data_IF_055682636705
#
_entry.id   IF_055682636705
#
_cell.length_a   1.000
_cell.length_b   1.000
_cell.length_c   1.000
_cell.angle_alpha   90.00
_cell.angle_beta   90.00
_cell.angle_gamma   90.00
#
_symmetry.space_group_name_H-M   'P 1'
#
loop_
_entity.id
_entity.type
_entity.pdbx_description
1 polymer ?
#
# COMPACT_ATOMS: atom_id res chain seq x y z
N UNK A 1 22.78 -36.97 -40.96
CA UNK A 1 22.54 -35.46 -41.24
C UNK A 1 21.74 -35.29 -39.81
N UNK A 2 21.82 -34.91 -38.87
CA UNK A 2 20.99 -34.46 -38.01
C UNK A 2 21.09 -33.04 -37.93
N UNK A 3 20.32 -31.49 -38.28
CA UNK A 3 21.20 -30.58 -37.96
C UNK A 3 20.70 -29.98 -36.09
N UNK A 4 22.07 -29.48 -35.81
CA UNK A 4 22.49 -28.53 -34.94
C UNK A 4 21.18 -27.72 -34.82
N UNK A 5 20.28 -27.77 -33.50
CA UNK A 5 19.14 -26.65 -33.10
C UNK A 5 19.83 -25.91 -31.51
N UNK A 6 20.39 -25.48 -31.89
CA UNK A 6 20.60 -23.96 -30.16
C UNK A 6 19.62 -23.50 -30.29
N UNK A 7 18.46 -23.53 -29.41
CA UNK A 7 18.02 -22.74 -29.36
C UNK A 7 18.15 -21.62 -27.73
N UNK A 8 18.47 -20.45 -28.56
CA UNK A 8 18.71 -19.49 -27.82
C UNK A 8 17.36 -18.67 -26.52
N UNK A 9 17.69 -19.06 -25.12
CA UNK A 9 17.19 -18.53 -23.86
C UNK A 9 16.49 -17.40 -24.14
N UNK A 10 15.63 -16.71 -24.44
CA UNK A 10 15.46 -14.83 -23.82
C UNK A 10 15.63 -14.83 -22.43
N UNK A 11 16.55 -13.98 -22.47
CA UNK A 11 17.19 -13.57 -20.71
C UNK A 11 15.77 -12.17 -20.72
N UNK A 12 14.73 -13.22 -19.63
CA UNK A 12 13.80 -11.98 -19.30
C UNK A 12 13.78 -11.22 -18.36
N UNK A 13 14.04 -9.38 -18.88
CA UNK A 13 14.55 -8.81 -18.30
C UNK A 13 13.69 -8.34 -17.00
N UNK A 14 14.04 -8.79 -15.90
CA UNK A 14 13.07 -8.48 -14.78
C UNK A 14 13.08 -6.83 -14.32
N UNK A 15 12.60 -5.87 -14.69
CA UNK A 15 12.24 -4.56 -14.59
C UNK A 15 12.65 -4.58 -12.94
N UNK A 16 13.37 -3.56 -12.32
CA UNK A 16 13.62 -3.71 -11.16
C UNK A 16 12.21 -2.85 -10.36
N UNK A 17 11.40 -3.63 -9.95
CA UNK A 17 10.45 -2.95 -8.70
C UNK A 17 10.85 -1.49 -7.85
N UNK A 18 10.15 -0.45 -8.88
CA UNK A 18 10.23 0.60 -7.94
C UNK A 18 10.19 0.38 -6.64
N UNK A 19 11.07 0.39 -5.53
CA UNK A 19 10.45 0.64 -4.25
C UNK A 19 9.97 1.66 -3.42
N UNK A 20 8.84 1.24 -3.48
CA UNK A 20 7.65 1.97 -2.94
C UNK A 20 7.87 2.42 -1.61
N UNK A 21 8.07 3.53 -1.55
CA UNK A 21 8.47 4.44 -0.12
C UNK A 21 7.23 4.05 0.89
N UNK A 22 7.84 3.79 2.36
CA UNK A 22 6.91 2.88 2.72
C UNK A 22 5.94 4.37 3.16
N UNK A 23 4.41 4.54 3.08
CA UNK A 23 3.59 5.56 3.71
C UNK A 23 3.31 5.70 4.78
N UNK A 24 4.61 6.18 5.24
CA UNK A 24 3.80 6.87 6.80
C UNK A 24 3.02 7.80 6.52
N UNK A 25 2.32 7.57 7.59
CA UNK A 25 1.15 8.08 8.20
C UNK A 25 2.05 9.09 9.10
N UNK A 26 1.51 10.32 8.77
CA UNK A 26 1.14 11.32 9.90
C UNK A 26 -0.17 11.15 10.66
N UNK A 27 0.16 10.26 11.36
CA UNK A 27 -1.47 9.98 13.11
C UNK A 27 -1.39 11.13 13.76
N UNK A 28 -2.35 12.11 13.62
CA UNK A 28 -2.80 13.30 14.19
C UNK A 28 -3.77 12.36 15.53
N UNK A 29 -2.99 12.53 16.67
CA UNK A 29 -3.05 12.32 17.93
C UNK A 29 -3.60 11.38 18.34
N UNK A 30 -5.14 10.67 17.96
CA UNK A 30 -6.32 9.60 18.27
C UNK A 30 -6.62 8.75 17.36
N UNK A 31 -6.77 7.41 17.76
CA UNK A 31 -7.37 6.07 17.14
C UNK A 31 -8.40 6.15 16.78
N UNK A 32 -8.80 6.57 15.45
CA UNK A 32 -10.16 6.59 15.06
C UNK A 32 -11.11 5.22 15.72
N UNK A 33 -11.08 4.80 15.56
CA UNK A 33 -11.56 2.77 16.67
C UNK A 33 -11.72 3.31 18.09
N UNK A 34 -10.69 3.03 18.79
CA UNK A 34 -10.97 3.25 20.37
C UNK A 34 -10.50 4.23 20.80
N UNK A 35 -9.76 5.46 20.33
CA UNK A 35 -10.02 6.64 20.54
C UNK A 35 -9.04 6.69 21.38
N UNK A 36 -7.78 6.01 21.42
CA UNK A 36 -6.46 5.49 22.29
C UNK A 36 -5.64 6.52 21.80
N UNK A 37 -4.85 6.97 22.32
CA UNK A 37 -3.83 8.48 22.43
C UNK A 37 -2.76 7.68 21.35
N UNK A 38 -2.20 8.30 20.52
CA UNK A 38 -1.59 8.12 19.56
C UNK A 38 -0.33 9.06 19.42
N UNK A 39 0.89 7.89 19.58
CA UNK A 39 1.98 9.16 19.49
C UNK A 39 2.66 9.33 18.04
N UNK A 40 2.16 10.79 18.39
CA UNK A 40 2.65 11.76 17.26
C UNK A 40 4.34 12.23 16.96
N UNK A 41 4.66 12.59 15.83
CA UNK A 41 5.98 12.83 15.18
C UNK A 41 6.74 11.31 14.76
N UNK A 42 6.02 10.08 15.00
CA UNK A 42 6.79 8.82 14.39
C UNK A 42 5.85 8.20 13.82
N UNK A 43 5.78 7.25 12.74
CA UNK A 43 5.38 5.96 11.49
C UNK A 43 4.94 5.13 12.30
N UNK A 44 3.66 5.70 12.52
CA UNK A 44 3.08 4.21 13.17
C UNK A 44 1.95 3.35 12.25
N UNK A 45 2.16 2.24 12.38
CA UNK A 45 1.29 1.33 11.21
C UNK A 45 0.00 0.93 11.66
N UNK A 46 0.21 0.64 13.15
CA UNK A 46 -1.02 0.04 14.31
C UNK A 46 -1.14 0.72 15.36
N UNK A 47 -2.21 0.78 16.06
CA UNK A 47 -2.74 1.42 17.08
C UNK A 47 -2.51 0.56 18.31
N UNK A 48 -1.46 0.46 19.55
CA UNK A 48 -1.07 -0.07 20.17
C UNK A 48 -1.98 -0.15 21.77
N UNK A 49 -3.02 0.89 21.44
CA UNK A 49 -4.30 0.80 22.22
C UNK A 49 -5.44 -0.79 21.81
N UNK A 50 -5.78 -0.84 20.64
CA UNK A 50 -6.47 -1.51 19.92
C UNK A 50 -5.97 -2.64 19.30
N UNK A 51 -4.95 -2.67 18.67
CA UNK A 51 -4.21 -3.38 17.79
C UNK A 51 -4.44 -2.64 15.96
N UNK A 52 -5.51 -1.97 15.59
CA UNK A 52 -6.20 -1.49 14.25
C UNK A 52 -4.84 -0.79 13.51
N UNK A 53 -5.14 -1.29 12.59
CA UNK A 53 -3.90 -1.46 11.35
C UNK A 53 -4.49 0.58 10.91
N UNK A 54 -3.29 1.31 10.86
CA UNK A 54 -3.63 2.79 10.99
C UNK A 54 -2.92 3.26 9.57
N UNK A 55 -2.96 1.72 8.84
CA UNK A 55 -2.30 2.21 7.19
C UNK A 55 -3.11 1.99 6.65
N UNK A 56 -4.30 0.99 6.76
CA UNK A 56 -5.59 1.21 5.99
C UNK A 56 -6.61 2.34 5.98
N UNK A 57 -7.24 2.85 5.03
CA UNK A 57 -8.27 3.78 4.58
C UNK A 57 -9.18 3.25 3.46
N UNK A 58 -10.43 3.75 3.63
CA UNK A 58 -11.32 3.01 3.31
C UNK A 58 -12.07 4.23 1.88
N UNK A 59 -11.97 3.37 1.32
CA UNK A 59 -12.32 4.32 -0.24
C UNK A 59 -13.60 4.78 -0.05
N UNK A 60 -13.88 6.60 -0.02
CA UNK A 60 -14.98 7.10 0.07
C UNK A 60 -16.21 6.91 -1.08
N UNK A 61 -16.04 5.80 -1.74
CA UNK A 61 -17.08 6.06 -2.57
C UNK A 61 -17.61 4.02 -3.03
N UNK A 62 -17.02 3.26 -2.17
CA UNK A 62 -17.57 2.03 -2.41
C UNK A 62 -16.72 1.59 -0.85
N UNK A 63 -16.62 1.95 0.06
CA UNK A 63 -16.03 1.65 1.36
C UNK A 63 -15.01 0.45 1.54
N UNK A 64 -14.51 0.04 0.23
CA UNK A 64 -12.94 -0.76 0.39
C UNK A 64 -11.94 -0.30 1.19
N UNK A 65 -11.13 -1.29 1.47
CA UNK A 65 -10.02 -1.49 2.41
C UNK A 65 -9.43 -1.00 1.27
N UNK A 66 -8.06 0.12 1.63
CA UNK A 66 -6.86 0.44 1.05
C UNK A 66 -5.73 1.08 1.65
N UNK A 67 -4.78 0.86 1.06
CA UNK A 67 -3.75 1.19 1.87
C UNK A 67 -3.29 3.00 1.71
N UNK A 68 -2.94 3.42 2.51
CA UNK A 68 -2.79 4.98 2.60
C UNK A 68 -1.26 5.26 1.43
N UNK A 69 -1.62 5.96 0.49
CA UNK A 69 -0.36 6.05 -0.56
C UNK A 69 -0.98 5.24 -2.06
N UNK A 70 -2.24 4.58 -1.88
CA UNK A 70 -2.61 4.19 -3.17
C UNK A 70 -3.45 5.78 -4.32
N UNK A 71 -3.39 5.31 -5.12
CA UNK A 71 -3.95 6.76 -6.07
C UNK A 71 -4.68 6.55 -6.07
N UNK A 72 -5.80 5.30 -6.59
CA UNK A 72 -6.78 4.83 -7.27
C UNK A 72 -7.22 3.44 -6.50
N UNK A 73 -8.44 3.49 -6.06
CA UNK A 73 -9.09 1.72 -5.70
C UNK A 73 -9.24 1.01 -6.39
N UNK A 74 -8.53 0.00 -6.23
CA UNK A 74 -8.76 -1.54 -7.45
C UNK A 74 -10.20 -1.94 -7.38
N UNK A 75 -10.70 -2.01 -6.50
CA UNK A 75 -11.71 -2.35 -6.29
C UNK A 75 -13.00 -1.54 -7.24
N UNK A 76 -12.96 0.15 -6.82
CA UNK A 76 -14.22 0.61 -8.26
C UNK A 76 -13.49 1.25 -8.91
N UNK A 77 -11.96 1.28 -9.17
CA UNK A 77 -11.47 2.35 -9.97
C UNK A 77 -11.25 3.74 -9.40
N UNK A 78 -11.88 4.46 -8.40
CA UNK A 78 -11.77 5.56 -7.79
C UNK A 78 -11.08 6.55 -7.24
N UNK A 79 -10.23 7.36 -7.20
CA UNK A 79 -8.80 8.24 -6.47
C UNK A 79 -9.35 7.95 -5.26
N UNK A 80 -8.13 7.70 -4.08
CA UNK A 80 -8.30 7.34 -3.13
C UNK A 80 -8.06 8.64 -1.88
N UNK A 81 -7.25 9.35 -2.71
CA UNK A 81 -6.89 10.67 -2.07
C UNK A 81 -6.11 11.54 -2.93
N UNK A 82 -7.48 12.29 -3.62
CA UNK A 82 -6.30 13.82 -3.60
C UNK A 82 -7.63 14.86 -4.21
N UNK A 83 -7.89 15.77 -3.45
CA UNK A 83 -7.76 16.93 -4.09
C UNK A 83 -6.53 17.29 -3.09
#
# INVERSE_FOLDING_TARGET
>A
PTPSSSADAPADATPPRRAAKPVAVAAGEHCTFCNGELPAGRQISFCPHCGQDLTMVHCPACGSELERGWKFCVTCGRASGEG
#
